data_IF_080793405144
#
_entry.id   IF_080793405144
#
_cell.length_a   1.000
_cell.length_b   1.000
_cell.length_c   1.000
_cell.angle_alpha   90.00
_cell.angle_beta   90.00
_cell.angle_gamma   90.00
#
_symmetry.space_group_name_H-M   'P 1'
#
loop_
_entity.id
_entity.type
_entity.pdbx_description
1 polymer ?
#
# COMPACT_ATOMS: atom_id res chain seq x y z
N UNK A 1 4.89 18.29 -22.27
CA UNK A 1 4.94 16.61 -22.14
C UNK A 1 4.59 16.39 -20.61
N UNK A 2 3.68 16.51 -20.45
CA UNK A 2 2.77 16.11 -19.10
C UNK A 2 3.20 14.88 -18.12
N UNK A 3 4.31 14.66 -16.93
CA UNK A 3 4.93 13.64 -16.42
C UNK A 3 3.91 12.86 -15.90
N UNK A 4 2.75 13.29 -15.70
CA UNK A 4 1.65 12.81 -14.98
C UNK A 4 0.41 11.45 -15.28
N UNK A 5 0.49 11.46 -16.42
CA UNK A 5 0.25 10.57 -17.46
C UNK A 5 -0.31 9.30 -16.73
N UNK A 6 1.01 8.54 -15.75
CA UNK A 6 1.47 7.15 -15.28
C UNK A 6 0.55 7.08 -13.75
N UNK A 7 -0.05 8.27 -13.65
CA UNK A 7 -0.22 8.50 -12.10
C UNK A 7 -1.71 8.40 -12.16
N UNK A 8 -2.68 8.60 -12.76
CA UNK A 8 -3.97 8.45 -13.42
C UNK A 8 -4.83 7.93 -14.06
N UNK A 9 -5.56 7.22 -13.24
CA UNK A 9 -6.57 5.71 -13.63
C UNK A 9 -7.85 6.37 -14.67
N UNK A 10 -7.96 6.28 -15.48
CA UNK A 10 -8.44 6.85 -16.82
C UNK A 10 -10.34 6.07 -16.98
N UNK A 11 -10.33 4.96 -16.32
CA UNK A 11 -11.53 4.03 -16.27
C UNK A 11 -12.53 4.40 -15.04
N UNK A 12 -13.42 3.94 -15.36
CA UNK A 12 -15.13 4.40 -14.43
C UNK A 12 -14.32 4.11 -12.84
N UNK A 13 -14.43 5.56 -12.04
CA UNK A 13 -14.17 5.33 -10.47
C UNK A 13 -15.13 4.63 -10.04
N UNK A 14 -14.34 4.01 -8.86
CA UNK A 14 -15.78 2.85 -8.19
C UNK A 14 -15.36 3.51 -6.75
N UNK A 15 -16.42 2.84 -5.98
CA UNK A 15 -16.32 3.84 -4.32
C UNK A 15 -14.70 3.67 -3.89
N UNK A 16 -14.67 4.15 -3.26
CA UNK A 16 -13.10 5.02 -2.67
C UNK A 16 -13.28 3.70 -1.00
N UNK A 17 -12.53 2.73 -1.00
CA UNK A 17 -12.36 1.69 0.24
C UNK A 17 -12.59 2.74 1.59
N UNK A 18 -12.04 3.98 1.90
CA UNK A 18 -12.53 4.36 3.29
C UNK A 18 -14.22 4.81 3.02
N UNK A 19 -15.41 4.43 2.12
CA UNK A 19 -16.63 5.15 1.84
C UNK A 19 -17.40 3.66 2.03
N UNK A 20 -16.55 2.53 1.42
CA UNK A 20 -17.49 1.05 1.71
C UNK A 20 -17.93 0.47 2.29
N UNK A 21 -19.28 0.31 2.93
CA UNK A 21 -20.07 0.13 4.05
C UNK A 21 -18.86 -1.58 4.27
N UNK A 22 -19.15 -2.38 5.27
CA UNK A 22 -18.49 -3.28 5.32
C UNK A 22 -19.17 -4.84 4.63
N UNK A 23 -20.62 -4.63 4.88
CA UNK A 23 -21.54 -5.44 4.42
C UNK A 23 -21.25 -5.77 2.80
N UNK A 24 -20.73 -4.44 2.18
CA UNK A 24 -20.60 -4.53 0.61
C UNK A 24 -18.92 -4.83 0.01
N UNK A 25 -18.27 -5.17 1.12
CA UNK A 25 -17.00 -5.13 0.89
C UNK A 25 -16.81 -6.02 -0.21
N UNK A 26 -17.07 -7.13 0.29
CA UNK A 26 -17.10 -8.43 -0.35
C UNK A 26 -17.30 -8.11 -2.08
N UNK A 27 -18.44 -7.38 -2.09
CA UNK A 27 -18.83 -7.29 -3.63
C UNK A 27 -18.07 -6.19 -4.10
N UNK A 28 -17.42 -5.33 -4.05
CA UNK A 28 -16.54 -4.27 -3.72
C UNK A 28 -15.00 -5.06 -4.21
N UNK A 29 -14.71 -6.27 -3.62
CA UNK A 29 -13.53 -6.55 -3.68
C UNK A 29 -13.86 -6.98 -4.88
N UNK A 30 -14.86 -8.13 -5.27
CA UNK A 30 -14.94 -8.98 -6.76
C UNK A 30 -15.12 -7.78 -7.82
N UNK A 31 -15.59 -6.61 -7.39
CA UNK A 31 -14.93 -5.88 -8.81
C UNK A 31 -13.60 -5.24 -9.45
N UNK A 32 -12.88 -5.46 -8.27
CA UNK A 32 -11.30 -5.25 -8.58
C UNK A 32 -10.74 -6.34 -10.17
N UNK A 33 -9.85 -5.61 -10.51
CA UNK A 33 -9.26 -6.15 -11.79
C UNK A 33 -8.01 -7.30 -10.89
N UNK A 34 -7.96 -8.36 -10.74
CA UNK A 34 -6.46 -9.47 -9.69
C UNK A 34 -5.66 -9.94 -10.88
N UNK A 35 -5.98 -8.97 -12.30
CA UNK A 35 -4.92 -9.97 -13.62
C UNK A 35 -3.65 -9.39 -12.79
N UNK A 36 -2.82 -10.07 -13.69
CA UNK A 36 -1.18 -9.79 -13.37
C UNK A 36 -1.01 -8.05 -13.23
N UNK A 37 -1.72 -8.18 -14.70
CA UNK A 37 -1.41 -6.23 -15.11
C UNK A 37 -2.41 -5.36 -14.67
N UNK A 38 -3.07 -5.82 -13.80
CA UNK A 38 -4.65 -4.77 -13.15
C UNK A 38 -3.54 -4.55 -11.65
N UNK A 39 -2.84 -5.45 -11.27
CA UNK A 39 -2.27 -5.35 -9.68
C UNK A 39 -1.30 -4.46 -10.29
N UNK A 40 -0.53 -4.93 -11.55
CA UNK A 40 0.95 -4.40 -11.43
C UNK A 40 0.85 -2.81 -12.05
N UNK A 41 -0.22 -2.62 -12.67
CA UNK A 41 -0.83 -1.15 -13.15
C UNK A 41 -1.60 -0.59 -12.00
N UNK A 42 -1.97 -1.13 -11.21
CA UNK A 42 -2.04 -0.22 -9.51
C UNK A 42 -1.68 0.21 -8.73
N UNK A 43 0.28 -0.96 -8.48
CA UNK A 43 1.28 -0.90 -7.76
C UNK A 43 2.02 0.54 -8.57
N UNK A 44 2.01 0.60 -9.97
CA UNK A 44 2.73 1.45 -10.75
C UNK A 44 2.06 2.81 -10.21
N UNK A 45 0.52 2.95 -10.68
CA UNK A 45 0.10 3.86 -10.35
C UNK A 45 0.01 4.30 -8.61
N UNK A 46 0.09 3.63 -7.91
CA UNK A 46 0.23 3.93 -6.02
C UNK A 46 2.08 4.91 -6.08
N UNK A 47 2.81 3.97 -6.50
CA UNK A 47 4.44 4.33 -6.78
C UNK A 47 4.04 5.99 -6.83
N UNK A 48 4.02 5.87 -8.34
CA UNK A 48 4.19 7.11 -9.04
C UNK A 48 3.22 8.36 -8.03
N UNK A 49 2.27 8.45 -7.55
CA UNK A 49 1.24 9.50 -6.81
C UNK A 49 2.03 9.63 -5.41
N UNK A 50 2.68 8.22 -4.58
CA UNK A 50 3.32 8.97 -4.04
C UNK A 50 4.75 9.40 -4.28
N UNK A 51 5.44 8.93 -5.11
CA UNK A 51 7.15 9.65 -5.48
C UNK A 51 6.33 11.04 -5.86
N UNK A 52 5.71 11.32 -6.04
CA UNK A 52 5.44 13.35 -6.62
C UNK A 52 4.47 13.55 -5.37
N UNK A 53 4.31 12.82 -4.00
CA UNK A 53 4.06 13.59 -2.86
C UNK A 53 5.15 13.70 -1.87
N UNK A 54 5.92 12.82 -1.86
CA UNK A 54 7.09 12.90 -0.61
C UNK A 54 8.52 12.57 -1.28
N UNK A 55 8.90 12.76 -2.69
CA UNK A 55 10.53 12.44 -3.19
C UNK A 55 10.66 13.22 -3.91
N UNK A 56 9.28 13.62 -4.79
CA UNK A 56 9.84 14.84 -6.40
C UNK A 56 9.85 16.11 -5.64
N UNK A 57 9.33 16.47 -4.45
CA UNK A 57 9.16 18.07 -4.64
C UNK A 57 10.68 19.12 -3.98
N UNK A 58 10.40 19.44 -4.46
CA UNK A 58 12.05 20.44 -4.53
C UNK A 58 12.29 20.52 -3.21
N UNK A 59 11.99 20.62 -2.04
CA UNK A 59 12.19 20.27 -0.63
C UNK A 59 11.90 19.44 -0.49
N UNK A 60 12.78 18.34 -0.18
CA UNK A 60 12.28 16.95 0.21
C UNK A 60 12.40 16.91 1.53
N UNK A 61 11.50 16.29 2.81
CA UNK A 61 12.03 16.06 3.71
C UNK A 61 12.65 14.94 4.59
N UNK A 62 12.38 14.07 5.64
CA UNK A 62 12.98 12.71 5.76
C UNK A 62 11.73 12.05 5.81
N UNK A 63 10.38 12.68 5.89
CA UNK A 63 9.50 11.29 5.58
C UNK A 63 9.54 9.92 4.40
N UNK A 64 9.78 10.07 3.29
CA UNK A 64 9.54 9.09 2.40
C UNK A 64 10.52 7.74 3.11
N UNK A 65 11.75 8.51 3.56
CA UNK A 65 13.05 7.44 3.70
C UNK A 65 12.36 6.79 5.27
N UNK A 66 11.90 7.87 6.39
CA UNK A 66 10.74 6.57 7.61
C UNK A 66 9.83 6.01 6.90
N UNK A 67 9.06 6.27 5.85
CA UNK A 67 8.01 5.15 5.74
C UNK A 67 8.79 4.32 4.35
N UNK A 68 9.66 4.16 4.07
CA UNK A 68 10.52 2.90 3.99
C UNK A 68 11.17 2.15 4.85
N UNK A 69 11.76 2.81 5.59
CA UNK A 69 11.98 1.97 6.99
C UNK A 69 11.29 1.43 7.44
N UNK A 70 10.24 2.04 7.78
CA UNK A 70 8.97 1.41 8.57
C UNK A 70 8.30 0.13 7.77
N UNK A 71 8.12 0.54 6.74
CA UNK A 71 7.87 -0.89 5.90
C UNK A 71 8.36 -2.09 5.78
N UNK A 72 10.00 -1.78 5.55
CA UNK A 72 10.74 -2.48 5.48
C UNK A 72 10.26 -3.33 6.90
N UNK A 73 10.67 -2.57 7.94
CA UNK A 73 10.45 -3.53 9.25
C UNK A 73 9.32 -4.31 8.91
N UNK A 74 8.52 -3.36 8.55
CA UNK A 74 6.75 -4.63 8.59
C UNK A 74 7.11 -5.91 7.41
N UNK A 75 7.61 -5.99 6.92
CA UNK A 75 7.74 -7.01 5.63
C UNK A 75 8.76 -7.88 6.25
N UNK A 76 9.91 -7.53 7.21
CA UNK A 76 10.65 -8.60 7.52
C UNK A 76 10.15 -9.44 8.74
N UNK A 77 8.95 -8.24 9.57
CA UNK A 77 8.74 -8.53 10.75
C UNK A 77 7.69 -10.06 10.34
N UNK A 78 6.27 -9.53 8.77
CA UNK A 78 5.79 -10.46 8.42
C UNK A 78 6.60 -11.84 7.51
N UNK A 79 7.86 -11.67 7.21
CA UNK A 79 8.64 -12.99 6.57
C UNK A 79 9.10 -13.49 7.68
N UNK A 80 9.35 -13.23 9.20
CA UNK A 80 9.84 -13.96 10.38
C UNK A 80 9.14 -13.98 11.17
N UNK A 81 7.47 -13.89 10.72
CA UNK A 81 6.78 -14.10 11.86
C UNK A 81 6.30 -15.38 12.37
N UNK A 82 6.58 -16.39 11.45
CA UNK A 82 6.42 -18.07 11.69
C UNK A 82 7.32 -18.43 12.72
N UNK A 83 8.87 -17.80 12.72
CA UNK A 83 9.93 -17.61 13.51
C UNK A 83 9.35 -17.18 15.29
N UNK A 84 8.92 -16.35 14.49
CA UNK A 84 8.80 -15.58 16.23
C UNK A 84 7.64 -15.68 17.13
N UNK A 85 6.10 -15.98 16.40
CA UNK A 85 4.94 -16.32 16.98
C UNK A 85 5.16 -17.18 18.22
N UNK A 86 6.16 -18.37 18.59
CA UNK A 86 6.34 -18.69 19.54
C UNK A 86 6.38 -17.66 21.40
N UNK A 87 7.11 -16.67 21.41
CA UNK A 87 7.18 -15.70 21.92
C UNK A 87 6.06 -15.64 22.62
N UNK A 88 4.56 -15.22 21.74
CA UNK A 88 3.30 -14.78 22.07
C UNK A 88 2.77 -15.07 23.20
N UNK A 89 2.80 -16.63 23.75
CA UNK A 89 2.06 -17.28 25.17
C UNK A 89 3.20 -17.14 25.94
N UNK A 90 4.38 -16.55 25.86
CA UNK A 90 5.06 -16.71 26.91
C UNK A 90 4.91 -15.74 28.07
N UNK A 91 4.26 -15.73 29.20
CA UNK A 91 4.62 -14.88 30.34
C UNK A 91 5.44 -14.29 30.72
N UNK A 92 6.16 -13.27 30.29
CA UNK A 92 7.54 -12.48 30.49
C UNK A 92 7.46 -11.78 31.75
N UNK A 93 6.35 -11.29 32.40
CA UNK A 93 6.13 -10.56 33.27
C UNK A 93 5.34 -11.57 34.51
N UNK A 94 5.74 -11.31 35.57
CA UNK A 94 5.39 -11.97 36.82
C UNK A 94 4.42 -10.87 37.47
#
# INVERSE_FOLDING_TARGET
MDFWVVARFYGKADTALANVKLGELGAWLGRRNLSLGGIAGGFSRGFWRWQHKYLQPKKVGIAPFVQFTVGSMILFYALNYGKMKHHRNVKYHW
#
